data_IF_459728353956
#
_entry.id   IF_459728353956
#
_cell.length_a   1.000
_cell.length_b   1.000
_cell.length_c   1.000
_cell.angle_alpha   90.00
_cell.angle_beta   90.00
_cell.angle_gamma   90.00
#
_symmetry.space_group_name_H-M   'P 1'
#
loop_
_entity.id
_entity.type
_entity.pdbx_description
1 polymer ?
#
# COMPACT_ATOMS: atom_id res chain seq x y z
N UNK A 1 24.63 -15.18 7.46
CA UNK A 1 22.92 -14.57 7.33
C UNK A 1 22.56 -13.94 7.83
N UNK A 2 22.27 -12.27 7.71
CA UNK A 2 22.02 -11.68 8.29
C UNK A 2 20.99 -11.02 8.25
N UNK A 3 19.69 -11.04 9.11
CA UNK A 3 18.08 -11.23 8.56
C UNK A 3 17.82 -10.17 10.40
N UNK A 4 17.04 -9.27 9.32
CA UNK A 4 16.75 -8.33 11.00
C UNK A 4 15.31 -7.92 10.91
N UNK A 5 15.04 -7.77 12.13
CA UNK A 5 13.69 -8.10 12.54
C UNK A 5 12.92 -6.13 13.04
N UNK A 6 11.72 -5.83 12.96
CA UNK A 6 11.76 -4.43 13.53
C UNK A 6 10.63 -4.98 14.29
N UNK A 7 10.25 -4.40 15.39
CA UNK A 7 8.90 -3.65 16.37
C UNK A 7 8.43 -2.23 16.21
N UNK A 8 7.43 -2.88 15.28
CA UNK A 8 6.31 -1.19 15.15
C UNK A 8 7.04 -0.54 14.27
N UNK A 9 7.60 -0.73 12.72
CA UNK A 9 8.20 -0.26 11.85
C UNK A 9 7.36 0.71 11.27
N UNK A 10 8.05 1.57 10.76
CA UNK A 10 7.70 2.53 9.91
C UNK A 10 8.90 3.21 8.89
N UNK A 11 8.64 2.99 7.76
CA UNK A 11 9.31 2.71 6.71
C UNK A 11 8.52 3.86 5.71
N UNK A 12 9.63 5.26 5.48
CA UNK A 12 9.15 5.92 4.51
C UNK A 12 9.76 5.80 2.78
N UNK A 13 8.98 5.86 1.64
CA UNK A 13 9.70 5.92 0.68
C UNK A 13 9.63 7.42 0.22
N UNK A 14 10.75 7.57 -0.51
CA UNK A 14 11.08 8.58 -1.19
C UNK A 14 11.36 8.36 -2.79
N UNK A 15 10.65 9.51 -3.60
CA UNK A 15 10.85 9.46 -5.15
C UNK A 15 12.26 10.17 -5.83
N UNK A 16 12.48 10.32 -7.13
CA UNK A 16 13.89 10.42 -7.01
C UNK A 16 14.34 11.95 -6.83
N UNK A 17 13.10 12.71 -6.55
CA UNK A 17 13.06 14.47 -6.00
C UNK A 17 13.18 14.75 -4.48
N UNK A 18 13.89 13.37 -3.87
CA UNK A 18 13.60 13.19 -2.42
C UNK A 18 12.12 13.48 -1.77
N UNK A 19 10.72 13.98 -2.27
CA UNK A 19 9.74 13.88 -1.78
C UNK A 19 9.32 12.74 -1.24
N UNK A 20 8.96 12.37 0.07
CA UNK A 20 8.02 11.92 0.55
C UNK A 20 6.86 11.20 0.20
N UNK A 21 6.87 9.82 -0.16
CA UNK A 21 5.79 9.32 -1.24
C UNK A 21 4.57 8.44 -0.95
N UNK A 22 5.29 7.75 0.69
CA UNK A 22 4.23 6.48 0.89
C UNK A 22 5.24 6.56 2.36
N UNK A 23 4.30 6.34 3.11
CA UNK A 23 4.43 5.78 4.35
C UNK A 23 3.80 4.61 4.21
N UNK A 24 4.71 3.63 5.00
CA UNK A 24 4.36 1.58 5.07
C UNK A 24 4.56 2.06 6.90
N UNK A 25 3.69 0.84 7.53
CA UNK A 25 3.40 0.64 8.80
C UNK A 25 3.05 -0.36 9.03
N UNK A 26 3.69 -1.33 10.32
CA UNK A 26 2.69 -2.82 10.01
C UNK A 26 3.31 -3.21 12.22
N UNK A 27 2.84 -4.11 12.51
CA UNK A 27 3.15 -4.52 14.43
C UNK A 27 4.55 -5.19 14.10
N UNK A 28 5.02 -5.65 13.16
CA UNK A 28 6.11 -6.21 12.70
C UNK A 28 6.80 -6.25 11.68
N UNK A 29 8.13 -6.25 10.92
CA UNK A 29 8.56 -6.51 10.24
C UNK A 29 10.23 -8.03 10.03
N UNK A 30 10.49 -8.02 9.11
CA UNK A 30 11.61 -8.98 8.57
C UNK A 30 12.37 -8.48 7.53
N UNK A 31 13.48 -8.11 7.71
CA UNK A 31 14.02 -7.67 6.34
C UNK A 31 15.56 -8.79 6.01
N UNK A 32 15.03 -8.88 4.87
CA UNK A 32 16.14 -9.93 4.13
C UNK A 32 17.35 -9.80 3.42
N UNK A 33 17.96 -10.70 2.99
CA UNK A 33 19.49 -9.74 2.22
C UNK A 33 18.87 -9.30 1.11
N UNK A 34 18.11 -10.13 0.32
CA UNK A 34 17.74 -9.96 -1.30
C UNK A 34 16.54 -8.63 -1.25
N UNK A 35 16.91 -7.82 -0.13
CA UNK A 35 15.99 -6.50 0.28
C UNK A 35 14.46 -6.94 0.04
N UNK A 36 13.94 -7.82 0.82
CA UNK A 36 12.30 -7.85 0.80
C UNK A 36 12.06 -7.58 2.18
N UNK A 37 10.73 -6.68 2.08
CA UNK A 37 10.37 -6.62 3.09
C UNK A 37 9.72 -7.20 3.80
N UNK A 38 9.26 -8.15 4.90
CA UNK A 38 7.97 -8.92 4.92
C UNK A 38 7.19 -8.28 6.17
N UNK A 39 5.90 -7.97 6.32
CA UNK A 39 5.25 -6.86 7.26
C UNK A 39 4.08 -7.62 7.87
N UNK A 40 4.06 -7.69 8.90
CA UNK A 40 3.07 -8.92 9.59
C UNK A 40 2.14 -7.45 10.74
N UNK A 41 0.94 -8.39 10.92
CA UNK A 41 -0.34 -7.41 11.53
C UNK A 41 -0.39 -5.91 11.15
N UNK A 42 -1.53 -5.88 11.08
CA UNK A 42 -2.21 -4.56 10.87
C UNK A 42 -1.87 -3.14 10.07
N UNK A 43 -1.26 -3.86 8.89
CA UNK A 43 -0.16 -3.25 7.70
C UNK A 43 -0.84 -2.35 7.02
N UNK A 44 -0.57 -0.89 7.30
CA UNK A 44 -1.05 0.15 6.55
C UNK A 44 -0.35 0.77 5.71
N UNK A 45 -0.37 1.36 4.31
CA UNK A 45 0.36 1.63 3.65
C UNK A 45 -0.50 3.28 3.36
N UNK A 46 0.24 4.68 3.89
CA UNK A 46 -0.58 5.84 3.32
C UNK A 46 0.31 6.15 2.22
N UNK A 47 0.04 7.03 1.22
CA UNK A 47 -0.12 7.90 0.17
C UNK A 47 0.23 9.34 1.29
N UNK A 48 1.48 9.95 1.18
CA UNK A 48 1.49 11.33 1.40
C UNK A 48 2.07 12.77 0.64
N UNK A 49 1.20 11.79 -0.24
CA UNK A 49 1.09 13.13 -1.90
C UNK A 49 -0.18 13.35 -2.22
N UNK A 50 -0.60 13.98 -2.78
CA UNK A 50 -2.18 14.12 -3.25
C UNK A 50 -1.98 14.07 -5.02
N UNK A 51 -0.94 13.53 -5.22
CA UNK A 51 -0.66 12.80 -7.11
C UNK A 51 -1.56 11.70 -7.14
N UNK A 52 -1.80 10.76 -6.62
CA UNK A 52 -1.63 9.65 -6.17
C UNK A 52 -3.42 9.34 -6.07
N UNK A 53 -4.07 8.56 -6.69
CA UNK A 53 -5.71 8.01 -6.98
C UNK A 53 -5.65 7.04 -5.38
N UNK A 54 -4.54 6.41 -5.48
CA UNK A 54 -4.49 5.36 -4.12
C UNK A 54 -3.99 5.93 -3.06
N UNK A 55 -4.91 6.25 -2.00
CA UNK A 55 -4.54 7.11 -0.94
C UNK A 55 -4.21 5.78 0.75
N UNK A 56 -4.95 5.00 0.27
CA UNK A 56 -4.31 4.13 1.32
C UNK A 56 -4.90 2.21 0.86
N UNK A 57 -3.47 1.58 1.59
CA UNK A 57 -3.92 0.18 1.49
C UNK A 57 -4.19 -0.47 3.29
N UNK A 58 -4.98 -1.16 3.89
CA UNK A 58 -4.60 -1.94 4.62
C UNK A 58 -4.70 -3.68 4.70
N UNK A 59 -4.17 -4.08 5.25
CA UNK A 59 -3.92 -5.77 5.08
C UNK A 59 -3.32 -5.79 6.09
N UNK A 60 -3.90 -7.50 6.64
CA UNK A 60 -3.26 -8.30 7.32
C UNK A 60 -1.44 -8.72 7.34
N UNK A 61 -1.22 -8.85 6.23
CA UNK A 61 0.32 -9.26 6.19
C UNK A 61 0.52 -8.67 4.45
N UNK A 62 1.90 -8.51 4.45
CA UNK A 62 1.85 -7.78 2.75
C UNK A 62 3.53 -8.14 2.93
N UNK A 63 4.31 -8.09 1.35
CA UNK A 63 5.65 -7.63 0.80
C UNK A 63 5.64 -7.19 0.06
N UNK A 64 6.97 -6.43 0.65
CA UNK A 64 7.49 -5.33 -0.61
C UNK A 64 9.27 -5.70 -0.74
N UNK A 65 9.12 -5.44 -1.97
CA UNK A 65 10.33 -5.41 -2.64
C UNK A 65 10.75 -4.37 -2.37
N UNK A 66 12.14 -3.97 -1.77
CA UNK A 66 12.39 -2.35 -1.55
C UNK A 66 13.06 -1.86 -3.19
N UNK A 67 13.82 -2.85 -3.69
CA UNK A 67 14.22 -2.57 -4.82
C UNK A 67 13.24 -1.89 -6.14
N UNK A 68 12.56 -2.80 -6.65
CA UNK A 68 11.59 -2.80 -7.54
C UNK A 68 10.64 -1.98 -6.96
N UNK A 69 9.97 -1.64 -5.62
CA UNK A 69 9.03 -1.17 -4.81
C UNK A 69 7.36 -1.76 -5.47
N UNK A 70 7.65 -3.79 -5.65
CA UNK A 70 6.79 -4.36 -5.77
C UNK A 70 5.68 -4.10 -4.57
N UNK A 71 4.68 -4.18 -4.48
CA UNK A 71 3.98 -4.87 -3.03
C UNK A 71 2.76 -5.98 -3.38
N UNK A 72 2.86 -7.12 -2.50
CA UNK A 72 2.06 -7.76 -2.30
C UNK A 72 1.37 -8.22 -1.17
N UNK A 73 0.32 -8.74 -1.73
CA UNK A 73 -0.47 -9.51 -0.11
C UNK A 73 -1.33 -10.69 -0.99
N UNK A 74 -1.40 -11.51 0.04
CA UNK A 74 -2.35 -12.84 -0.28
C UNK A 74 -3.48 -13.05 0.86
N UNK A 75 -3.29 -11.79 1.78
CA UNK A 75 -4.75 -11.87 2.67
C UNK A 75 -5.75 -10.95 1.74
N UNK A 76 -6.96 -10.75 2.82
CA UNK A 76 -7.49 -9.90 2.60
C UNK A 76 -6.98 -8.53 2.37
N UNK A 77 -7.47 -7.51 1.45
CA UNK A 77 -6.69 -6.08 1.37
C UNK A 77 -8.12 -5.48 1.04
N UNK A 78 -7.80 -3.63 1.90
CA UNK A 78 -8.77 -2.71 0.91
C UNK A 78 -8.09 -1.96 0.81
N UNK A 79 -8.49 -1.45 -0.01
CA UNK A 79 -7.85 -0.16 -0.75
C UNK A 79 -8.90 0.95 -0.69
N UNK A 80 -8.17 1.73 -0.42
CA UNK A 80 -8.82 3.19 -0.44
C UNK A 80 -8.25 3.81 -1.15
N UNK A 81 -9.18 4.79 -2.48
CA UNK A 81 -8.68 5.54 -3.36
C UNK A 81 -9.84 7.06 -3.44
N UNK A 82 -9.14 8.00 -3.91
CA UNK A 82 -9.69 9.33 -3.83
C UNK A 82 -11.55 9.01 -3.95
N UNK A 83 -11.98 8.57 -4.77
CA UNK A 83 -13.57 8.46 -4.67
C UNK A 83 -13.47 6.74 -4.94
N UNK A 84 -12.93 6.32 -4.44
CA UNK A 84 -13.64 4.27 -4.08
C UNK A 84 -13.03 3.90 -2.97
N UNK A 85 -13.86 2.90 -2.61
CA UNK A 85 -13.05 1.57 -1.74
C UNK A 85 -13.24 0.36 -1.84
N UNK A 86 -12.22 -0.17 -1.97
CA UNK A 86 -12.60 -1.26 -3.03
C UNK A 86 -12.08 -2.30 -2.00
N UNK A 87 -12.67 -3.85 -1.78
CA UNK A 87 -12.45 -5.10 -0.70
C UNK A 87 -11.96 -6.24 -1.35
N UNK A 88 -11.22 -7.06 -1.60
CA UNK A 88 -10.65 -7.76 -2.00
C UNK A 88 -9.68 -9.07 -1.15
N UNK A 89 -9.54 -10.19 -2.08
CA UNK A 89 -8.11 -11.02 -1.64
C UNK A 89 -7.55 -10.73 -2.75
N UNK A 90 -5.97 -11.14 -2.27
CA UNK A 90 -4.60 -10.73 -2.28
C UNK A 90 -4.76 -9.38 -3.56
N UNK A 91 -3.37 -9.11 -3.58
CA UNK A 91 -3.20 -7.86 -3.96
C UNK A 91 -1.88 -8.05 -4.50
N UNK A 92 -1.64 -7.28 -6.09
CA UNK A 92 -0.76 -6.49 -6.43
C UNK A 92 -0.22 -5.23 -6.65
N UNK A 93 0.82 -4.82 -6.58
CA UNK A 93 0.95 -3.06 -7.03
C UNK A 93 2.30 -3.02 -6.94
N UNK A 94 2.52 -1.41 -7.40
CA UNK A 94 3.75 -1.35 -7.25
C UNK A 94 4.06 0.43 -6.67
N UNK A 95 4.85 0.82 -5.98
CA UNK A 95 4.27 1.86 -5.49
C UNK A 95 5.08 3.30 -6.05
N UNK A 96 6.07 2.74 -6.68
CA UNK A 96 7.03 3.84 -8.11
C UNK A 96 5.86 4.41 -8.50
N UNK A 97 4.88 3.45 -9.28
CA UNK A 97 3.91 3.79 -10.47
C UNK A 97 2.67 4.02 -9.49
N UNK A 98 2.42 4.06 -8.23
CA UNK A 98 1.06 4.33 -7.54
C UNK A 98 -0.05 3.26 -8.19
N UNK A 99 0.73 2.38 -8.48
CA UNK A 99 -0.65 1.27 -9.01
C UNK A 99 -1.07 -0.11 -7.99
N UNK A 100 -2.32 -0.17 -7.83
CA UNK A 100 -2.35 -1.96 -7.00
C UNK A 100 -4.01 -1.97 -7.76
N UNK A 101 -3.50 -3.70 -7.72
CA UNK A 101 -5.09 -4.45 -7.93
C UNK A 101 -5.10 -5.52 -7.15
N UNK A 102 -6.64 -5.98 -6.98
CA UNK A 102 -7.34 -6.21 -5.86
C UNK A 102 -7.21 -7.99 -7.19
N UNK A 103 -7.13 -9.39 -6.79
CA UNK A 103 -7.23 -9.92 -7.92
C UNK A 103 -8.00 -11.58 -7.70
N UNK A 104 -9.04 -11.52 -6.64
CA UNK A 104 -10.34 -12.71 -6.16
C UNK A 104 -10.95 -11.62 -5.45
N UNK A 105 -12.22 -12.05 -5.50
CA UNK A 105 -13.49 -11.74 -4.58
C UNK A 105 -13.50 -10.15 -4.31
N UNK A 106 -13.21 -9.50 -5.52
CA UNK A 106 -13.12 -8.34 -5.43
C UNK A 106 -14.58 -7.32 -5.45
N UNK A 107 -14.72 -6.49 -4.29
CA UNK A 107 -16.14 -5.56 -4.08
C UNK A 107 -15.58 -4.17 -4.07
N UNK A 108 -16.00 -3.32 -4.50
CA UNK A 108 -15.66 -1.88 -5.03
C UNK A 108 -17.06 -1.04 -4.64
N UNK A 109 -16.85 -0.23 -3.56
CA UNK A 109 -18.05 0.69 -3.28
C UNK A 109 -17.40 2.27 -4.32
N UNK A 110 -18.00 3.16 -5.11
CA UNK A 110 -17.56 4.37 -5.36
C UNK A 110 -18.86 5.35 -5.02
N UNK A 111 -18.06 6.51 -4.77
CA UNK A 111 -18.73 7.89 -4.51
C UNK A 111 -19.04 8.68 -5.99
N UNK A 112 -20.34 8.77 -6.73
CA UNK A 112 -20.23 9.58 -7.17
C UNK A 112 -20.35 11.21 -6.83
N UNK A 113 -19.60 12.00 -6.97
CA UNK A 113 -19.69 13.14 -6.38
C UNK A 113 -20.37 13.84 -8.13
N UNK A 114 -21.54 14.11 -7.96
CA UNK A 114 -22.67 14.87 -8.73
C UNK A 114 -21.73 16.32 -8.46
N UNK A 115 -21.16 17.18 -10.03
CA UNK A 115 -21.37 18.63 -9.59
C UNK A 115 -22.45 19.00 -9.80
N UNK A 116 -22.67 19.66 -8.61
CA UNK A 116 -22.97 20.67 -8.25
C UNK A 116 -23.00 21.65 -9.32
N UNK A 117 -24.04 22.11 -10.73
CA UNK A 117 -24.77 22.54 -11.87
C UNK A 117 -25.00 23.96 -10.91
N UNK A 118 -24.13 24.93 -10.41
CA UNK A 118 -25.18 25.92 -10.21
C UNK A 118 -25.61 26.87 -11.11
N UNK A 119 -26.83 26.72 -11.28
CA UNK A 119 -27.96 27.55 -12.05
C UNK A 119 -27.58 28.43 -12.44
#
# INVERSE_FOLDING_TARGET
GELSWFTQPVMTLFDENAVATWSVRADRAKLTKDRMLYLYGHVEVNSLTTTSQLEKIKTDNAQVNLVTQDVTSDDEVTLYGTNFTSNGMKMRGNLRTKTAELIDKVKTNYEIQNQKTTP
#
